data_IF_092097099377
#
_entry.id   IF_092097099377
#
_cell.length_a   1.000
_cell.length_b   1.000
_cell.length_c   1.000
_cell.angle_alpha   90.00
_cell.angle_beta   90.00
_cell.angle_gamma   90.00
#
_symmetry.space_group_name_H-M   'P 1'
#
loop_
_entity.id
_entity.type
_entity.pdbx_description
1 polymer ?
#
# COMPACT_ATOMS: atom_id res chain seq x y z
N UNK A 1 -21.57 14.52 -32.90
CA UNK A 1 -20.69 14.95 -32.55
C UNK A 1 -20.73 15.97 -31.16
N UNK A 2 -21.07 15.31 -30.16
CA UNK A 2 -21.31 16.40 -28.76
C UNK A 2 -19.70 16.94 -28.12
N UNK A 3 -19.50 18.15 -28.16
CA UNK A 3 -17.95 18.20 -28.04
C UNK A 3 -18.27 18.09 -26.47
N UNK A 4 -16.92 18.26 -25.62
CA UNK A 4 -16.23 18.33 -24.45
C UNK A 4 -16.91 18.70 -23.77
N UNK A 5 -18.05 18.55 -23.12
CA UNK A 5 -18.34 19.15 -21.84
C UNK A 5 -17.65 20.06 -20.73
N UNK A 6 -17.59 20.91 -20.91
CA UNK A 6 -16.91 21.77 -19.75
C UNK A 6 -17.37 21.64 -18.30
N UNK A 7 -16.21 21.18 -17.98
CA UNK A 7 -16.29 21.05 -16.73
C UNK A 7 -17.34 22.18 -15.54
N UNK A 8 -18.39 21.86 -14.39
CA UNK A 8 -18.35 22.68 -13.52
C UNK A 8 -17.21 23.28 -12.74
N UNK A 9 -18.21 24.54 -12.65
CA UNK A 9 -17.03 25.10 -11.82
C UNK A 9 -16.86 25.18 -10.20
N UNK A 10 -17.19 24.05 -10.02
CA UNK A 10 -16.62 23.26 -8.85
C UNK A 10 -15.81 21.65 -9.14
N UNK A 11 -15.61 21.09 -9.78
CA UNK A 11 -14.92 20.38 -11.17
C UNK A 11 -13.74 21.31 -10.71
N UNK A 12 -13.58 22.49 -10.93
CA UNK A 12 -12.13 23.10 -11.81
C UNK A 12 -12.00 23.43 -10.34
N UNK A 13 -12.88 23.86 -9.64
CA UNK A 13 -12.24 24.81 -7.94
C UNK A 13 -11.65 23.21 -7.37
N UNK A 14 -12.07 21.96 -7.36
CA UNK A 14 -11.77 20.92 -7.02
C UNK A 14 -9.85 20.24 -7.87
N UNK A 15 -9.99 20.44 -9.20
CA UNK A 15 -8.96 20.00 -9.88
C UNK A 15 -7.34 21.62 -9.36
N UNK A 16 -7.91 22.47 -8.93
CA UNK A 16 -7.58 23.83 -8.90
C UNK A 16 -6.46 23.69 -6.96
N UNK A 17 -7.32 22.72 -6.16
CA UNK A 17 -7.23 22.57 -4.83
C UNK A 17 -6.54 21.20 -5.32
N UNK A 18 -6.69 19.93 -5.79
CA UNK A 18 -5.76 18.90 -6.06
C UNK A 18 -4.09 19.17 -6.60
N UNK A 19 -4.55 20.45 -7.70
CA UNK A 19 -3.05 20.67 -8.41
C UNK A 19 -1.96 21.55 -7.01
N UNK A 20 -2.88 22.22 -6.28
CA UNK A 20 -2.43 23.59 -5.18
C UNK A 20 -1.96 22.54 -4.59
N UNK A 21 -2.14 21.40 -3.60
CA UNK A 21 -1.97 20.22 -2.76
C UNK A 21 -0.84 19.12 -3.36
N UNK A 22 -1.09 19.14 -4.65
CA UNK A 22 0.13 18.02 -5.00
C UNK A 22 1.47 19.11 -5.33
N UNK A 23 1.55 20.91 -5.67
CA UNK A 23 2.45 21.38 -5.85
C UNK A 23 2.86 21.31 -4.24
N UNK A 24 2.51 21.73 -3.62
CA UNK A 24 3.12 22.15 -1.99
C UNK A 24 3.59 21.19 -1.41
N UNK A 25 3.43 19.90 -1.50
CA UNK A 25 4.01 18.43 -1.78
C UNK A 25 5.02 18.03 -2.25
N UNK A 26 5.20 18.92 -3.47
CA UNK A 26 6.38 18.43 -4.47
C UNK A 26 6.41 17.52 -5.33
N UNK A 27 5.03 16.66 -5.54
CA UNK A 27 4.76 15.47 -5.73
C UNK A 27 5.13 15.43 -8.01
N UNK A 28 6.02 16.74 -8.16
CA UNK A 28 6.34 16.62 -9.72
C UNK A 28 5.03 16.64 -11.06
N UNK A 29 5.07 16.31 -12.01
CA UNK A 29 4.44 16.07 -12.81
C UNK A 29 2.97 15.21 -12.88
N UNK A 30 2.05 15.48 -13.42
CA UNK A 30 0.84 14.62 -13.35
C UNK A 30 0.93 13.53 -14.45
N UNK A 31 0.79 12.25 -14.07
CA UNK A 31 1.23 11.01 -15.29
C UNK A 31 -0.20 10.21 -15.43
N UNK A 32 -1.12 10.44 -14.82
CA UNK A 32 -1.94 9.37 -14.59
C UNK A 32 -3.33 10.11 -13.78
N UNK A 33 -4.99 10.01 -14.00
CA UNK A 33 -5.92 10.12 -12.99
C UNK A 33 -6.65 8.62 -13.41
N UNK A 34 -6.97 8.04 -11.87
CA UNK A 34 -8.17 7.14 -12.23
C UNK A 34 -9.10 7.58 -11.44
N UNK A 35 -9.91 6.60 -11.86
CA UNK A 35 -11.54 6.46 -10.65
C UNK A 35 -11.45 5.05 -9.45
N UNK A 36 -11.53 5.23 -8.31
CA UNK A 36 -11.53 4.04 -7.43
C UNK A 36 -12.51 4.01 -6.54
N UNK A 37 -13.10 3.10 -5.77
CA UNK A 37 -13.58 3.09 -4.29
C UNK A 37 -12.44 3.30 -3.54
N UNK A 38 -12.98 4.21 -2.72
CA UNK A 38 -12.50 3.68 -1.56
C UNK A 38 -13.48 4.66 -0.04
N UNK A 39 -12.62 4.66 0.94
CA UNK A 39 -12.93 5.00 2.21
C UNK A 39 -11.55 5.53 3.16
N UNK A 40 -11.77 6.41 3.98
CA UNK A 40 -10.61 6.48 5.09
C UNK A 40 -11.50 5.93 6.67
N UNK A 41 -10.17 4.25 6.28
CA UNK A 41 -10.48 3.84 7.77
C UNK A 41 -10.24 4.67 8.81
N UNK A 42 -10.80 4.60 10.21
CA UNK A 42 -10.66 4.94 11.22
C UNK A 42 -9.47 4.66 11.59
N UNK A 43 -8.74 5.22 12.52
CA UNK A 43 -7.32 5.07 12.90
C UNK A 43 -7.19 4.18 13.53
N UNK A 44 -7.24 2.85 13.21
CA UNK A 44 -6.80 1.65 13.76
C UNK A 44 -5.46 1.58 14.49
N UNK A 45 -5.74 1.97 16.22
CA UNK A 45 -4.37 1.99 16.75
C UNK A 45 -3.11 1.16 16.61
N UNK A 46 -2.23 0.76 15.90
CA UNK A 46 -1.42 -0.09 16.83
C UNK A 46 -1.28 -0.31 17.33
N UNK A 47 -1.09 -1.45 17.98
CA UNK A 47 -1.57 -1.86 19.65
C UNK A 47 0.04 -1.60 19.73
N UNK A 48 0.52 -0.37 20.34
CA UNK A 48 2.01 -1.05 20.96
C UNK A 48 1.85 -1.31 22.49
N UNK A 49 1.95 -2.71 22.36
CA UNK A 49 1.99 -3.63 23.57
C UNK A 49 2.74 -3.01 24.82
N UNK A 50 1.99 -1.94 25.38
CA UNK A 50 1.94 -1.60 26.25
C UNK A 50 0.97 -1.37 27.12
N UNK A 51 0.70 -1.38 28.82
CA UNK A 51 0.04 -1.95 29.96
C UNK A 51 -0.50 -0.65 30.06
N UNK A 52 -1.87 -0.33 30.22
CA UNK A 52 -2.99 0.40 31.16
C UNK A 52 -3.44 1.29 30.89
N UNK A 53 -4.38 1.30 30.31
CA UNK A 53 -6.04 2.09 31.17
C UNK A 53 -7.12 1.56 30.57
N UNK A 54 -8.25 1.12 30.96
CA UNK A 54 -9.41 1.25 30.91
C UNK A 54 -9.95 2.70 30.72
N UNK A 55 -10.78 3.17 29.79
CA UNK A 55 -11.99 3.61 30.15
C UNK A 55 -12.39 4.13 28.56
N UNK A 56 -14.00 4.26 28.65
CA UNK A 56 -14.37 5.04 27.57
C UNK A 56 -15.41 4.16 26.26
N UNK A 57 -15.90 3.25 26.55
CA UNK A 57 -17.23 2.82 26.26
C UNK A 57 -18.52 3.88 26.79
N UNK A 58 -19.38 4.37 25.48
CA UNK A 58 -20.39 4.81 25.92
C UNK A 58 -20.27 6.77 25.78
N UNK A 59 -20.44 7.03 24.32
CA UNK A 59 -21.78 7.42 24.27
C UNK A 59 -21.34 8.06 22.97
N UNK A 60 -22.90 8.29 21.83
CA UNK A 60 -23.08 8.25 20.49
C UNK A 60 -23.13 6.75 19.49
N UNK A 61 -24.07 6.74 19.50
CA UNK A 61 -25.35 6.07 18.90
C UNK A 61 -26.15 6.68 18.15
N UNK A 62 -25.68 6.75 17.05
CA UNK A 62 -25.57 7.69 15.60
C UNK A 62 -26.37 7.05 14.47
N UNK A 63 -27.50 6.87 13.83
CA UNK A 63 -28.20 6.53 13.30
C UNK A 63 -27.55 5.94 11.73
N UNK A 64 -26.76 4.85 11.63
CA UNK A 64 -26.62 4.40 10.40
C UNK A 64 -27.38 5.00 8.83
N UNK A 65 -26.80 6.13 8.71
CA UNK A 65 -27.51 6.18 6.92
C UNK A 65 -26.80 5.22 6.10
N UNK A 66 -28.05 5.67 4.83
CA UNK A 66 -27.25 4.20 3.71
C UNK A 66 -25.93 4.64 3.73
N UNK A 67 -25.12 3.75 2.65
CA UNK A 67 -23.99 3.62 2.53
C UNK A 67 -24.06 3.75 1.19
N UNK A 68 -23.77 5.54 0.65
CA UNK A 68 -23.86 5.82 -0.49
C UNK A 68 -22.80 5.42 -1.12
N UNK A 69 -22.18 4.41 -2.08
CA UNK A 69 -21.20 4.70 -2.98
C UNK A 69 -20.67 5.94 -3.27
N UNK A 70 -19.21 5.53 -3.06
CA UNK A 70 -18.33 7.28 -2.99
C UNK A 70 -17.26 6.86 -4.11
N UNK A 71 -17.07 7.53 -5.25
CA UNK A 71 -15.88 7.59 -6.06
C UNK A 71 -14.65 8.59 -5.39
N UNK A 72 -13.67 7.93 -5.53
CA UNK A 72 -12.24 8.20 -4.91
C UNK A 72 -11.88 8.49 -6.43
N UNK A 73 -11.20 9.37 -6.69
CA UNK A 73 -10.25 10.23 -7.70
C UNK A 73 -8.44 10.27 -7.51
N UNK A 74 -8.29 9.79 -7.96
CA UNK A 74 -7.15 9.45 -7.83
C UNK A 74 -5.91 10.23 -8.98
N UNK A 75 -4.72 11.09 -8.68
CA UNK A 75 -4.48 11.60 -9.45
C UNK A 75 -2.81 11.14 -9.68
N UNK A 76 -1.82 10.58 -10.30
CA UNK A 76 -0.55 9.87 -10.25
C UNK A 76 0.53 10.86 -10.17
N UNK A 77 1.30 11.25 -9.72
CA UNK A 77 2.02 12.33 -10.12
C UNK A 77 3.82 11.32 -10.07
N UNK A 78 4.75 12.05 -10.18
CA UNK A 78 6.26 11.56 -10.65
C UNK A 78 6.49 11.06 -8.91
N UNK A 79 6.57 11.70 -8.06
CA UNK A 79 6.83 11.60 -6.62
C UNK A 79 5.82 11.07 -5.33
N UNK A 80 4.73 11.08 -6.33
CA UNK A 80 3.43 10.67 -5.25
C UNK A 80 2.01 10.83 -6.10
N UNK A 81 1.37 10.78 -5.07
CA UNK A 81 -0.57 10.85 -5.80
C UNK A 81 -1.20 11.72 -4.67
N UNK A 82 -2.43 12.03 -5.61
CA UNK A 82 -3.32 12.35 -4.48
C UNK A 82 -4.90 11.74 -4.51
N UNK A 83 -5.13 11.56 -3.41
CA UNK A 83 -6.73 10.89 -3.06
C UNK A 83 -7.93 12.24 -3.14
N UNK A 84 -8.58 12.21 -3.83
CA UNK A 84 -9.89 13.39 -3.98
C UNK A 84 -10.82 12.37 -3.30
N UNK A 85 -11.02 12.15 -1.83
CA UNK A 85 -12.27 10.99 -1.41
C UNK A 85 -12.85 12.21 -0.46
N UNK A 86 -13.85 12.09 -0.61
CA UNK A 86 -15.32 13.06 0.48
C UNK A 86 -15.08 14.55 0.52
N UNK A 87 -14.96 14.86 -0.31
CA UNK A 87 -14.39 16.03 -0.49
C UNK A 87 -12.92 16.57 0.38
N UNK A 88 -12.24 15.68 0.70
CA UNK A 88 -10.79 15.95 1.38
C UNK A 88 -9.89 15.50 0.29
N UNK A 89 -8.70 16.14 0.20
CA UNK A 89 -7.35 15.34 -0.62
C UNK A 89 -6.45 15.34 0.23
N UNK A 90 -6.38 13.77 0.12
CA UNK A 90 -5.02 13.72 0.94
C UNK A 90 -3.86 13.33 0.07
N UNK A 91 -2.74 13.31 0.39
CA UNK A 91 -1.61 13.30 -0.12
C UNK A 91 -0.63 12.14 0.25
N UNK A 92 0.26 11.80 -0.98
CA UNK A 92 0.80 10.20 -0.65
C UNK A 92 1.78 10.88 -1.34
N UNK A 93 3.01 10.51 -0.32
CA UNK A 93 4.37 10.60 -1.16
C UNK A 93 4.88 9.04 -1.36
N UNK A 94 5.17 8.97 -2.28
CA UNK A 94 5.61 7.06 -2.57
C UNK A 94 7.12 6.99 -1.67
N UNK A 95 7.87 7.74 -1.51
CA UNK A 95 8.63 7.71 -0.58
C UNK A 95 8.87 7.17 0.65
N UNK A 96 7.84 7.80 1.57
CA UNK A 96 7.27 7.66 2.90
C UNK A 96 5.86 6.97 2.78
N UNK A 97 5.12 6.35 1.92
CA UNK A 97 4.35 5.67 2.50
C UNK A 97 4.22 4.38 2.76
N UNK A 98 3.15 3.99 3.24
CA UNK A 98 2.95 2.26 4.11
C UNK A 98 1.64 2.12 3.33
N UNK A 99 1.79 0.91 2.22
CA UNK A 99 1.22 0.25 1.48
C UNK A 99 0.91 -1.02 2.49
N UNK A 100 -0.24 -1.36 2.29
CA UNK A 100 -0.64 -2.78 2.69
C UNK A 100 -1.57 -3.25 1.77
N UNK A 101 -1.48 -4.65 1.52
CA UNK A 101 -2.10 -5.52 0.42
C UNK A 101 -3.02 -6.45 1.20
N UNK A 102 -4.64 -6.09 1.03
CA UNK A 102 -5.43 -7.10 1.19
C UNK A 102 -6.26 -7.82 0.01
N UNK A 103 -5.67 -9.32 0.30
CA UNK A 103 -6.17 -9.93 -1.00
C UNK A 103 -7.38 -10.64 -0.04
N UNK A 104 -8.29 -10.42 -0.50
CA UNK A 104 -9.94 -10.45 -0.36
C UNK A 104 -9.93 -12.21 -1.85
N UNK A 105 -9.44 -13.32 -1.10
CA UNK A 105 -9.76 -14.04 -1.83
C UNK A 105 -11.09 -15.13 -1.11
N UNK A 106 -12.20 -14.47 -2.31
CA UNK A 106 -13.28 -15.25 -1.85
C UNK A 106 -13.06 -16.62 -2.66
N UNK A 107 -13.77 -17.43 -1.03
CA UNK A 107 -13.43 -18.93 -1.46
C UNK A 107 -14.37 -19.66 -3.03
N UNK A 108 -15.10 -19.05 -3.73
CA UNK A 108 -15.97 -19.61 -4.29
C UNK A 108 -15.99 -19.04 -6.26
N UNK A 109 -15.24 -17.83 -5.87
CA UNK A 109 -15.13 -17.01 -7.25
C UNK A 109 -13.69 -16.45 -7.45
N UNK A 110 -12.68 -16.96 -7.72
CA UNK A 110 -11.38 -16.15 -8.03
C UNK A 110 -11.29 -15.08 -9.20
N UNK A 111 -12.18 -15.43 -9.76
CA UNK A 111 -12.56 -14.24 -11.10
C UNK A 111 -13.04 -13.09 -10.76
N UNK A 112 -13.75 -13.29 -9.09
CA UNK A 112 -14.07 -11.85 -8.24
C UNK A 112 -13.68 -11.45 -6.99
N UNK A 113 -12.31 -12.02 -6.85
CA UNK A 113 -11.42 -11.56 -5.85
C UNK A 113 -10.68 -10.22 -6.13
N UNK A 114 -11.62 -9.27 -5.59
CA UNK A 114 -11.04 -7.87 -5.20
C UNK A 114 -9.66 -7.69 -4.84
N UNK A 115 -8.75 -7.06 -4.90
CA UNK A 115 -7.77 -6.19 -3.90
C UNK A 115 -7.83 -5.48 -2.99
N UNK A 116 -8.08 -5.09 -2.25
CA UNK A 116 -7.88 -3.97 -0.87
C UNK A 116 -6.48 -3.34 -0.77
N UNK A 117 -6.04 -2.55 -0.83
CA UNK A 117 -5.10 -1.79 -0.33
C UNK A 117 -5.19 -0.63 0.61
N UNK A 118 -4.50 -0.54 1.88
CA UNK A 118 -4.26 0.31 2.26
C UNK A 118 -3.05 1.42 2.42
N UNK A 119 -3.39 2.42 2.60
CA UNK A 119 -2.45 3.71 1.96
C UNK A 119 -2.09 4.66 3.46
N UNK A 120 -1.51 4.70 3.56
CA UNK A 120 -0.90 5.79 4.57
C UNK A 120 -0.46 7.52 3.83
N UNK A 121 -1.22 8.52 3.95
CA UNK A 121 -1.02 9.81 3.72
C UNK A 121 -0.11 10.57 4.18
N UNK A 122 0.40 11.23 3.68
CA UNK A 122 1.89 12.18 4.57
C UNK A 122 1.47 12.62 6.16
N UNK A 123 -0.15 12.61 6.03
CA UNK A 123 -0.44 13.18 7.11
C UNK A 123 -0.51 11.60 8.15
N UNK A 124 -0.17 10.56 7.79
CA UNK A 124 -0.32 9.07 8.76
C UNK A 124 -1.53 8.70 8.33
N UNK A 125 -2.73 9.86 7.98
CA UNK A 125 -4.24 8.89 7.90
C UNK A 125 -4.28 7.56 6.84
N UNK A 126 -4.62 6.86 7.44
CA UNK A 126 -5.03 5.28 6.30
C UNK A 126 -6.60 5.54 5.43
N UNK A 127 -6.32 5.37 4.13
CA UNK A 127 -6.74 5.21 2.97
C UNK A 127 -7.30 4.11 2.71
N UNK A 128 -8.18 3.70 2.58
CA UNK A 128 -8.56 1.90 1.81
C UNK A 128 -9.15 2.04 0.25
N UNK A 129 -8.29 1.85 -0.40
CA UNK A 129 -8.80 2.24 -1.66
C UNK A 129 -9.22 0.42 -2.43
N UNK A 130 -10.09 0.08 -2.87
CA UNK A 130 -11.26 -1.17 -3.49
C UNK A 130 -10.40 -1.02 -5.35
N UNK A 131 -9.56 -1.92 -5.65
CA UNK A 131 -9.47 -2.88 -6.89
C UNK A 131 -9.96 -4.18 -7.59
N UNK A 132 -11.37 -3.75 -8.33
CA UNK A 132 -12.18 -5.14 -7.86
C UNK A 132 -13.45 -4.61 -8.77
N UNK A 133 -14.15 -5.84 -9.97
CA UNK A 133 -14.59 -6.29 -10.65
C UNK A 133 -16.49 -5.97 -10.18
N UNK A 134 -16.68 -6.19 -8.96
CA UNK A 134 -18.27 -6.26 -8.47
C UNK A 134 -18.72 -4.43 -7.96
N UNK A 135 -17.47 -3.59 -8.01
CA UNK A 135 -17.76 -1.90 -7.62
C UNK A 135 -17.26 -1.10 -8.89
N UNK A 136 -17.37 -1.58 -9.92
CA UNK A 136 -17.40 -0.75 -10.99
C UNK A 136 -16.48 0.29 -11.08
N UNK A 137 -15.66 0.10 -10.79
CA UNK A 137 -13.92 0.41 -10.64
C UNK A 137 -12.79 -0.35 -11.05
N UNK A 138 -13.21 -1.41 -11.73
CA UNK A 138 -12.30 -2.05 -12.26
C UNK A 138 -11.34 -2.14 -12.96
N UNK A 139 -12.29 -1.81 -14.70
CA UNK A 139 -11.30 -1.23 -15.31
C UNK A 139 -10.02 -0.46 -15.63
N UNK A 140 -9.71 0.35 -14.06
CA UNK A 140 -8.76 1.08 -13.81
C UNK A 140 -7.87 0.54 -12.77
N UNK A 141 -8.42 -0.11 -12.16
CA UNK A 141 -8.00 -0.92 -11.22
C UNK A 141 -6.41 -1.80 -11.70
N UNK A 142 -6.87 -2.51 -12.83
CA UNK A 142 -5.52 -3.37 -13.03
C UNK A 142 -4.65 -2.25 -13.86
N UNK A 143 -4.78 -0.79 -14.08
CA UNK A 143 -3.41 0.01 -14.12
C UNK A 143 -3.06 0.91 -13.00
N UNK A 144 -3.84 1.32 -11.91
CA UNK A 144 -3.14 1.98 -11.07
C UNK A 144 -3.06 1.00 -9.88
N UNK A 145 -3.23 0.41 -9.56
CA UNK A 145 -2.55 -0.97 -8.65
C UNK A 145 -1.12 -0.88 -8.97
N UNK A 146 -0.91 -1.93 -10.11
CA UNK A 146 0.61 -1.88 -10.46
C UNK A 146 1.39 -0.39 -10.83
N UNK A 147 0.59 0.15 -11.21
CA UNK A 147 1.44 2.02 -11.26
C UNK A 147 1.97 1.99 -9.84
N UNK A 148 1.44 2.16 -8.74
CA UNK A 148 1.57 2.25 -7.28
C UNK A 148 2.37 1.73 -6.90
N UNK A 149 2.09 0.04 -7.06
CA UNK A 149 3.41 -0.76 -6.50
C UNK A 149 5.08 -0.38 -7.30
N UNK A 150 4.87 -0.38 -8.39
CA UNK A 150 5.94 0.39 -9.54
C UNK A 150 6.54 1.64 -8.90
N UNK A 151 5.71 2.42 -8.94
CA UNK A 151 6.16 3.81 -8.06
C UNK A 151 6.68 4.14 -6.61
N UNK A 152 6.15 3.45 -5.83
CA UNK A 152 6.67 2.85 -4.79
C UNK A 152 7.85 2.64 -4.28
N UNK A 153 8.10 1.19 -5.45
CA UNK A 153 9.45 0.84 -5.43
C UNK A 153 10.55 1.13 -5.78
N UNK A 154 10.23 2.16 -6.68
CA UNK A 154 11.07 3.24 -7.36
C UNK A 154 11.86 3.82 -6.75
N UNK A 155 10.73 4.75 -5.34
CA UNK A 155 11.21 5.83 -4.75
C UNK A 155 12.06 5.23 -3.69
N UNK A 156 11.62 3.54 -3.19
CA UNK A 156 12.11 3.12 -1.62
C UNK A 156 13.54 2.64 -1.97
N UNK A 157 13.39 1.81 -3.48
CA UNK A 157 14.50 0.65 -3.65
C UNK A 157 16.00 1.54 -3.75
N UNK A 158 16.42 2.70 -3.94
CA UNK A 158 17.71 2.97 -3.70
C UNK A 158 18.14 3.35 -2.37
N UNK A 159 17.51 3.63 -1.64
CA UNK A 159 17.69 4.21 -0.02
C UNK A 159 17.87 2.92 0.23
N UNK A 160 16.85 2.15 0.41
CA UNK A 160 16.73 0.43 0.95
C UNK A 160 18.57 -0.37 0.96
N UNK A 161 18.65 -0.20 -0.53
CA UNK A 161 19.73 -0.77 -0.71
C UNK A 161 20.83 0.13 -0.14
N UNK A 162 21.06 1.31 -0.23
CA UNK A 162 22.11 2.20 0.09
C UNK A 162 22.03 1.77 1.49
N UNK A 163 20.88 1.83 2.26
CA UNK A 163 21.33 1.49 4.08
C UNK A 163 21.71 0.24 4.50
N UNK A 164 21.59 -0.77 3.20
CA UNK A 164 21.93 -2.74 3.33
C UNK A 164 23.45 -2.84 2.98
N UNK A 165 23.88 -1.64 2.02
CA UNK A 165 25.31 -1.26 1.88
C UNK A 165 26.25 -0.95 2.86
N UNK A 166 25.20 0.02 3.81
CA UNK A 166 25.64 0.62 4.75
C UNK A 166 25.58 -0.34 6.36
N UNK A 167 25.45 -1.27 5.91
CA UNK A 167 25.50 -2.09 7.09
C UNK A 167 24.34 -2.17 7.87
N UNK A 168 22.90 -1.32 7.36
CA UNK A 168 21.53 -1.18 8.18
C UNK A 168 21.07 -2.26 8.02
N UNK A 169 19.83 -2.27 9.25
CA UNK A 169 19.22 -4.07 9.23
C UNK A 169 17.65 -2.83 9.00
N UNK A 170 17.14 -3.16 7.41
CA UNK A 170 15.45 -2.70 7.41
C UNK A 170 14.84 -3.81 7.92
N UNK A 171 13.36 -3.07 8.03
CA UNK A 171 12.09 -4.08 8.73
C UNK A 171 11.36 -3.86 8.02
N UNK A 172 9.95 -4.49 7.36
CA UNK A 172 8.66 -4.71 7.10
C UNK A 172 7.70 -5.05 8.12
N UNK A 173 7.09 -4.64 9.23
CA UNK A 173 6.19 -5.20 10.55
C UNK A 173 7.09 -5.92 10.80
N UNK A 174 7.41 -7.32 10.83
CA UNK A 174 8.30 -8.00 11.76
C UNK A 174 9.27 -8.85 10.80
N UNK A 175 9.05 -8.58 9.79
CA UNK A 175 9.98 -9.26 8.90
C UNK A 175 11.31 -8.33 8.80
N UNK A 176 12.30 -8.75 8.67
CA UNK A 176 13.78 -8.09 8.88
C UNK A 176 14.39 -8.60 7.67
N UNK A 177 15.39 -7.55 7.26
CA UNK A 177 16.71 -8.07 6.09
C UNK A 177 17.70 -7.19 6.38
N UNK A 178 19.15 -7.81 5.90
CA UNK A 178 20.16 -7.21 6.37
C UNK A 178 21.04 -7.58 4.80
N UNK A 179 22.59 -7.14 4.85
CA UNK A 179 22.82 -7.67 3.69
C UNK A 179 23.52 -9.37 4.28
N UNK A 180 23.82 -9.58 5.01
CA UNK A 180 23.70 -10.93 5.54
C UNK A 180 22.62 -12.09 5.30
N UNK A 181 21.35 -11.99 5.36
CA UNK A 181 20.18 -12.49 5.03
C UNK A 181 18.80 -11.70 5.62
N UNK A 182 17.90 -12.46 5.98
CA UNK A 182 16.25 -12.45 5.96
C UNK A 182 16.08 -13.10 7.47
N UNK A 183 14.96 -12.64 8.06
CA UNK A 183 14.01 -13.26 8.97
C UNK A 183 13.14 -12.77 10.06
N UNK A 184 12.47 -13.47 10.35
CA UNK A 184 11.59 -13.08 11.48
C UNK A 184 10.89 -13.94 12.77
N UNK A 185 11.63 -13.35 14.17
CA UNK A 185 11.22 -13.73 15.08
C UNK A 185 12.18 -15.03 15.13
N UNK A 186 11.97 -16.15 15.51
CA UNK A 186 12.77 -17.07 15.44
C UNK A 186 13.27 -18.09 14.10
N UNK A 187 13.01 -17.27 12.66
CA UNK A 187 13.57 -17.83 11.50
C UNK A 187 13.74 -17.13 10.80
N UNK A 188 15.06 -17.19 10.21
CA UNK A 188 16.42 -16.75 9.45
C UNK A 188 16.99 -17.60 9.04
N UNK A 189 17.27 -17.24 7.14
CA UNK A 189 18.19 -17.53 6.52
C UNK A 189 18.99 -16.60 6.08
N UNK A 190 20.44 -17.30 5.45
CA UNK A 190 21.74 -16.54 5.28
C UNK A 190 21.20 -16.40 3.57
N UNK A 191 21.30 -15.41 2.77
CA UNK A 191 21.06 -15.42 0.90
C UNK A 191 21.53 -16.96 0.67
N UNK A 192 22.37 -17.30 1.02
CA UNK A 192 22.90 -18.47 -0.22
C UNK A 192 21.51 -19.97 0.02
N UNK A 193 21.11 -19.87 1.16
CA UNK A 193 20.24 -20.81 1.60
C UNK A 193 18.53 -20.21 1.24
N UNK A 194 18.31 -18.80 0.95
CA UNK A 194 17.02 -18.43 0.47
C UNK A 194 17.16 -18.90 -1.36
N UNK A 195 16.38 -19.57 -1.43
CA UNK A 195 15.40 -19.77 -2.88
C UNK A 195 14.95 -19.06 -3.64
N UNK A 196 13.92 -18.99 -2.30
CA UNK A 196 12.18 -18.38 -3.25
C UNK A 196 11.75 -16.99 -1.95
N UNK A 197 11.45 -16.04 -2.44
CA UNK A 197 10.60 -15.38 -1.28
C UNK A 197 9.01 -15.26 -1.82
N UNK A 198 8.34 -15.18 -1.53
CA UNK A 198 6.48 -15.08 -1.83
C UNK A 198 5.26 -15.54 -0.67
N UNK A 199 4.44 -15.47 -1.01
CA UNK A 199 3.19 -15.23 0.00
C UNK A 199 2.23 -17.00 -0.68
N UNK A 200 2.38 -17.84 0.40
CA UNK A 200 1.60 -19.26 0.58
C UNK A 200 0.65 -19.30 1.58
N UNK A 201 -0.53 -19.44 1.02
CA UNK A 201 -1.61 -19.53 1.92
C UNK A 201 -1.87 -18.23 2.85
N UNK A 202 -1.79 -17.17 2.04
CA UNK A 202 -2.17 -15.84 2.51
C UNK A 202 -1.11 -15.31 4.10
N UNK A 203 0.39 -16.10 3.70
CA UNK A 203 1.17 -15.68 5.01
C UNK A 203 2.50 -15.61 3.81
N UNK A 204 3.61 -14.65 4.47
CA UNK A 204 4.81 -14.08 3.70
C UNK A 204 5.85 -15.59 4.35
N UNK A 205 6.42 -16.31 3.20
CA UNK A 205 7.19 -17.08 3.13
C UNK A 205 8.72 -17.47 2.86
N UNK A 206 9.88 -18.27 3.27
CA UNK A 206 10.87 -18.47 2.18
C UNK A 206 10.72 -19.52 2.36
N UNK A 207 11.50 -20.07 1.33
CA UNK A 207 12.11 -21.34 0.88
C UNK A 207 13.42 -21.39 1.03
N UNK A 208 13.75 -21.75 1.71
CA UNK A 208 15.06 -22.22 2.78
C UNK A 208 15.70 -23.68 2.07
N UNK A 209 16.61 -23.89 1.44
CA UNK A 209 16.91 -25.31 0.92
C UNK A 209 16.08 -26.38 0.69
N UNK A 210 14.76 -25.56 -0.16
CA UNK A 210 13.96 -26.80 -0.31
C UNK A 210 12.85 -26.57 0.42
N UNK A 211 12.98 -26.06 1.91
CA UNK A 211 11.96 -26.44 2.95
C UNK A 211 10.69 -24.90 2.92
N UNK A 212 9.29 -24.76 3.03
CA UNK A 212 8.81 -23.54 2.75
C UNK A 212 8.71 -23.28 4.62
N UNK A 213 9.54 -22.08 5.03
CA UNK A 213 9.13 -21.70 6.59
C UNK A 213 8.60 -20.05 6.18
N UNK A 214 7.58 -19.90 7.38
CA UNK A 214 6.31 -18.57 7.51
C UNK A 214 7.53 -17.77 8.31
N UNK A 215 7.87 -16.48 7.35
CA UNK A 215 8.28 -15.62 8.25
C UNK A 215 7.68 -14.62 9.68
N UNK A 216 5.93 -14.46 9.03
CA UNK A 216 5.61 -13.92 9.89
C UNK A 216 3.69 -13.96 9.80
N UNK A 217 2.57 -12.95 10.04
CA UNK A 217 1.68 -13.14 10.12
C UNK A 217 0.87 -12.86 9.09
N UNK A 218 -0.37 -12.19 8.78
CA UNK A 218 -0.87 -12.45 7.23
C UNK A 218 -0.14 -11.78 6.16
N UNK A 219 0.27 -11.60 5.25
CA UNK A 219 0.89 -11.28 4.01
C UNK A 219 0.23 -9.34 3.92
N UNK A 220 -1.56 -9.12 4.61
CA UNK A 220 -2.09 -7.98 4.40
C UNK A 220 -1.37 -7.26 5.65
N UNK A 221 -0.69 -7.98 6.94
CA UNK A 221 -0.15 -7.14 7.94
C UNK A 221 1.40 -6.54 7.98
N UNK A 222 1.60 -7.30 6.50
CA UNK A 222 3.34 -6.38 5.83
C UNK A 222 3.12 -4.97 5.45
N UNK A 223 3.73 -4.22 5.69
CA UNK A 223 3.89 -2.87 4.85
C UNK A 223 4.52 -2.87 3.80
N UNK A 224 4.44 -2.49 2.60
CA UNK A 224 4.96 -2.34 1.16
C UNK A 224 6.04 -3.84 1.09
N UNK A 225 4.74 -4.97 1.23
CA UNK A 225 5.48 -6.15 0.81
C UNK A 225 6.56 -6.16 -0.63
N UNK A 226 5.56 -6.01 -1.79
CA UNK A 226 6.43 -5.49 -3.06
C UNK A 226 7.59 -5.26 -2.98
N UNK A 227 8.05 -4.52 -1.86
CA UNK A 227 9.18 -3.70 -2.46
C UNK A 227 10.33 -4.95 -1.31
N UNK A 228 9.76 -5.24 -0.10
CA UNK A 228 10.71 -6.58 0.40
C UNK A 228 10.86 -7.45 -0.36
N UNK A 229 9.97 -7.93 -1.41
CA UNK A 229 10.12 -9.44 -2.38
C UNK A 229 11.03 -8.57 -3.99
N UNK A 230 11.23 -7.02 -3.70
CA UNK A 230 12.71 -6.79 -4.79
C UNK A 230 13.15 -6.39 -4.28
N UNK A 231 13.63 -6.27 -2.92
CA UNK A 231 15.18 -6.78 -1.76
C UNK A 231 15.24 -8.25 -2.42
N UNK A 232 14.57 -9.04 -1.65
CA UNK A 232 14.66 -10.24 -1.54
C UNK A 232 15.25 -10.83 -2.68
N UNK A 233 14.62 -10.44 -3.81
CA UNK A 233 15.20 -10.95 -5.15
C UNK A 233 16.28 -10.62 -5.87
N UNK A 234 16.81 -9.21 -5.37
CA UNK A 234 17.93 -8.62 -5.77
C UNK A 234 18.97 -9.21 -4.99
N UNK A 235 19.32 -9.21 -3.51
CA UNK A 235 20.16 -9.63 -2.55
C UNK A 235 20.00 -11.04 -2.74
N UNK A 236 19.54 -11.95 -3.41
CA UNK A 236 19.34 -13.48 -3.16
C UNK A 236 20.72 -13.96 -4.98
N UNK A 237 20.39 -12.80 -5.95
CA UNK A 237 20.97 -12.92 -7.01
C UNK A 237 22.21 -12.34 -6.85
N UNK A 238 22.87 -11.28 -5.76
CA UNK A 238 23.97 -10.35 -5.82
C UNK A 238 24.62 -11.63 -4.38
N UNK A 239 23.87 -12.03 -3.69
CA UNK A 239 24.89 -13.46 -2.71
C UNK A 239 25.28 -14.87 -3.90
N UNK A 240 24.67 -14.72 -4.91
CA UNK A 240 25.11 -16.15 -5.65
C UNK A 240 26.42 -15.73 -6.23
N UNK A 241 26.99 -14.43 -6.46
CA UNK A 241 28.13 -14.26 -7.15
C UNK A 241 29.24 -14.27 -6.26
#
# INVERSE_FOLDING_TARGET
>A
MTGPTRPTRGEELLLAKISAAAGRAYLGKRRATYTAVGYTAPAHAVPVRGIGSLLAFVLYGRPSAPQTRRDARLDLYEHGMTVALKGRIHVVRYDATSVFEEGVAEPYDPARAGTTCTISDADGRRITLHAGPERGGAEDAEEWWPGIRRAVTRARLPRALAALAGGERLTFGDIWLTGEGVGSGRVSARWPQVQQAGIRKGAVGLDIAGTWHRLGPAASEVPNLFVFCALVERLRTDGIR
#
